data_IF_642923894370
#
_entry.id   IF_642923894370
#
_cell.length_a   1.000
_cell.length_b   1.000
_cell.length_c   1.000
_cell.angle_alpha   90.00
_cell.angle_beta   90.00
_cell.angle_gamma   90.00
#
_symmetry.space_group_name_H-M   'P 1'
#
loop_
_entity.id
_entity.type
_entity.pdbx_description
1 polymer ?
#
# COMPACT_ATOMS: atom_id res chain seq x y z
N UNK A 1 14.47 -1.68 5.72
CA UNK A 1 15.09 -1.91 6.83
C UNK A 1 15.11 -2.99 7.00
N UNK A 2 15.69 -4.24 7.41
CA UNK A 2 15.92 -5.81 8.05
C UNK A 2 15.31 -5.79 9.71
N UNK A 3 14.14 -5.94 9.36
CA UNK A 3 13.69 -6.68 10.99
C UNK A 3 14.76 -6.72 12.05
N UNK A 4 14.78 -6.35 13.46
CA UNK A 4 15.45 -6.76 14.28
C UNK A 4 15.48 -7.88 14.36
N UNK A 5 16.22 -8.97 14.69
CA UNK A 5 16.02 -10.49 15.01
C UNK A 5 15.18 -10.65 16.42
N UNK A 6 14.19 -11.90 16.29
CA UNK A 6 13.73 -12.16 17.38
C UNK A 6 14.75 -12.18 18.83
N UNK A 7 14.28 -11.70 19.82
CA UNK A 7 14.88 -11.34 21.24
C UNK A 7 13.95 -12.46 22.55
N UNK A 8 14.53 -12.78 23.22
CA UNK A 8 14.16 -12.98 24.91
C UNK A 8 13.16 -12.17 25.11
N UNK A 9 13.36 -10.81 25.06
CA UNK A 9 12.85 -9.45 25.02
C UNK A 9 12.89 -8.47 24.44
N UNK A 10 11.73 -8.91 23.90
CA UNK A 10 11.28 -7.91 22.67
C UNK A 10 11.26 -7.00 22.82
N UNK A 11 11.43 -5.56 22.35
CA UNK A 11 11.00 -4.21 22.78
C UNK A 11 9.72 -3.75 21.92
N UNK A 12 9.13 -2.48 22.20
CA UNK A 12 8.63 -1.45 21.39
C UNK A 12 9.16 -0.97 20.04
N UNK A 13 10.60 -0.63 19.92
CA UNK A 13 11.11 -0.01 18.98
C UNK A 13 11.31 -1.93 18.11
N UNK A 14 11.41 -2.91 18.54
CA UNK A 14 11.18 -3.90 17.63
C UNK A 14 9.63 -4.10 16.77
N UNK A 15 8.68 -3.63 17.54
CA UNK A 15 7.69 -3.89 17.16
C UNK A 15 7.49 -2.56 15.98
N UNK A 16 7.95 -1.94 16.47
CA UNK A 16 7.34 -0.48 15.38
C UNK A 16 8.62 -0.50 14.22
N UNK A 17 9.48 -1.30 14.28
CA UNK A 17 10.44 -1.85 13.33
C UNK A 17 9.57 -2.74 12.01
N UNK A 18 9.01 -3.96 12.99
CA UNK A 18 8.19 -4.73 12.10
C UNK A 18 6.62 -3.86 11.14
N UNK A 19 5.93 -3.27 11.82
CA UNK A 19 5.68 -2.08 11.34
C UNK A 19 5.74 -1.13 10.16
N UNK A 20 6.92 -0.53 10.35
CA UNK A 20 7.38 0.24 9.39
C UNK A 20 7.94 -0.52 8.13
N UNK A 21 8.70 -1.68 8.54
CA UNK A 21 8.93 -2.46 7.18
C UNK A 21 7.87 -3.00 6.65
N UNK A 22 6.58 -3.10 6.69
CA UNK A 22 5.61 -3.31 6.25
C UNK A 22 5.10 -5.14 6.44
N UNK A 23 6.23 -5.50 7.93
CA UNK A 23 6.08 -7.05 7.68
C UNK A 23 4.70 -7.23 8.64
N UNK A 24 3.88 -6.18 8.80
CA UNK A 24 2.68 -6.68 9.46
C UNK A 24 1.83 -6.73 8.30
N UNK A 25 1.57 -6.34 7.00
CA UNK A 25 0.55 -6.34 6.30
C UNK A 25 -0.38 -4.92 5.95
N UNK A 26 -0.40 -4.31 7.15
CA UNK A 26 -1.35 -2.97 7.35
C UNK A 26 -0.67 -1.73 6.02
N UNK A 27 0.54 -1.23 6.57
CA UNK A 27 1.34 -0.52 5.68
C UNK A 27 2.40 -0.95 4.99
N UNK A 28 2.24 0.29 3.94
CA UNK A 28 3.41 0.40 3.01
C UNK A 28 4.86 1.02 3.71
N UNK A 29 6.15 -0.32 3.46
CA UNK A 29 7.19 0.24 3.89
C UNK A 29 7.98 1.60 3.71
N UNK A 30 7.20 2.72 4.51
CA UNK A 30 7.84 4.20 4.65
C UNK A 30 7.89 4.57 6.15
N UNK A 31 9.15 5.28 6.39
CA UNK A 31 9.03 6.15 7.62
C UNK A 31 8.37 7.39 7.65
N UNK A 32 7.50 7.37 8.75
CA UNK A 32 6.85 8.82 8.51
C UNK A 32 7.59 9.23 9.57
N UNK A 33 8.42 10.59 9.48
CA UNK A 33 9.12 12.08 10.13
C UNK A 33 8.46 12.35 11.67
N UNK A 34 7.30 12.86 10.66
CA UNK A 34 6.49 13.61 11.59
C UNK A 34 5.60 12.46 12.98
N UNK A 35 5.54 11.33 12.83
CA UNK A 35 4.76 10.01 13.59
C UNK A 35 5.92 10.00 14.72
N UNK A 36 5.01 9.76 16.01
CA UNK A 36 5.47 9.75 17.14
C UNK A 36 6.09 8.22 17.12
N UNK A 37 7.16 8.17 18.07
CA UNK A 37 7.72 6.18 18.58
C UNK A 37 5.93 5.89 18.85
N UNK A 38 6.05 4.58 18.84
CA UNK A 38 5.22 3.67 19.34
C UNK A 38 5.38 3.48 20.95
N UNK A 39 4.11 3.61 21.72
CA UNK A 39 4.33 3.62 23.40
C UNK A 39 4.29 4.97 23.57
N UNK A 40 4.68 6.23 23.15
CA UNK A 40 5.40 7.45 23.58
C UNK A 40 4.19 7.99 24.50
N UNK A 41 2.29 7.23 23.92
CA UNK A 41 1.52 7.72 25.23
C UNK A 41 1.31 6.85 26.80
N UNK A 42 2.00 6.07 26.47
CA UNK A 42 2.00 4.58 27.44
C UNK A 42 2.94 5.04 28.48
N UNK A 43 4.24 5.71 27.54
CA UNK A 43 5.36 5.93 28.73
C UNK A 43 4.84 7.32 29.33
N UNK A 44 4.75 8.32 28.59
CA UNK A 44 3.94 10.01 29.06
C UNK A 44 2.53 9.65 30.05
N UNK A 45 1.69 8.43 30.41
CA UNK A 45 1.16 7.78 31.18
C UNK A 45 1.54 7.40 32.57
N UNK A 46 3.01 7.18 32.05
CA UNK A 46 3.53 5.96 33.21
C UNK A 46 3.07 4.21 33.45
N UNK A 47 2.49 4.13 32.32
CA UNK A 47 2.36 2.89 31.98
C UNK A 47 2.89 1.91 30.83
N UNK A 48 4.47 1.95 30.78
CA UNK A 48 5.12 1.63 29.86
C UNK A 48 4.64 -0.25 29.35
N UNK A 49 4.82 -0.20 28.24
CA UNK A 49 4.17 -1.58 27.58
C UNK A 49 5.43 -2.95 27.82
N UNK A 50 5.07 -3.95 29.19
CA UNK A 50 5.58 -4.81 29.31
C UNK A 50 6.28 -5.78 28.35
N UNK A 51 7.52 -6.38 28.38
CA UNK A 51 8.24 -7.03 27.20
C UNK A 51 7.07 -8.23 26.55
N UNK A 52 5.88 -8.95 27.62
CA UNK A 52 5.37 -9.89 27.68
C UNK A 52 4.21 -9.13 26.21
N UNK A 53 3.63 -8.10 26.42
CA UNK A 53 2.75 -7.41 25.99
C UNK A 53 2.91 -6.87 24.33
N UNK A 54 4.60 -6.69 24.37
CA UNK A 54 5.38 -6.48 23.40
C UNK A 54 5.16 -8.05 22.27
N UNK A 55 5.27 -9.07 22.97
CA UNK A 55 5.72 -10.51 22.25
C UNK A 55 4.12 -10.72 21.71
N UNK A 56 3.57 -10.63 22.19
CA UNK A 56 2.07 -10.89 22.12
C UNK A 56 2.15 -9.72 21.27
N UNK A 57 1.82 -8.91 21.32
CA UNK A 57 1.67 -7.96 19.90
C UNK A 57 1.92 -8.17 18.65
N UNK A 58 3.63 -8.06 18.69
CA UNK A 58 4.44 -8.75 17.53
C UNK A 58 3.58 -10.35 17.00
N UNK A 59 3.29 -11.00 17.81
CA UNK A 59 2.72 -12.53 17.27
C UNK A 59 1.58 -12.16 16.60
N UNK A 60 0.51 -11.67 16.94
CA UNK A 60 -0.79 -11.41 16.56
C UNK A 60 -0.26 -10.36 14.85
N UNK A 61 0.36 -9.48 15.54
CA UNK A 61 0.52 -8.50 14.09
C UNK A 61 1.56 -9.18 12.99
N UNK A 62 2.26 -10.06 13.28
CA UNK A 62 3.07 -10.94 11.88
C UNK A 62 2.53 -12.64 12.00
N UNK A 63 1.70 -13.05 13.23
CA UNK A 63 1.91 -14.34 11.97
C UNK A 63 0.23 -14.57 11.63
N UNK A 64 -0.79 -14.30 12.88
CA UNK A 64 -1.96 -14.25 12.53
C UNK A 64 -2.62 -13.56 11.59
N UNK A 65 -2.28 -12.75 11.21
CA UNK A 65 -2.63 -11.95 10.01
C UNK A 65 -2.27 -12.79 8.68
N UNK A 66 -1.26 -13.46 9.10
CA UNK A 66 -0.54 -13.73 7.74
C UNK A 66 -0.90 -15.55 7.33
N UNK A 67 -1.77 -15.99 8.38
CA UNK A 67 -2.20 -17.13 8.47
C UNK A 67 -3.56 -17.44 8.52
N UNK A 68 -4.35 -16.17 9.02
CA UNK A 68 -5.34 -15.87 8.78
C UNK A 68 -6.77 -15.59 7.31
N UNK A 69 -5.90 -15.74 6.59
CA UNK A 69 -6.68 -15.67 4.99
C UNK A 69 -7.41 -14.16 4.59
N UNK A 70 -7.22 -13.11 5.60
CA UNK A 70 -7.80 -12.34 5.33
C UNK A 70 -7.11 -11.52 4.75
N UNK A 71 -5.69 -11.30 4.43
CA UNK A 71 -4.73 -10.52 3.87
C UNK A 71 -5.02 -10.51 2.54
N UNK A 72 -5.92 -9.34 2.67
CA UNK A 72 -6.17 -8.72 0.89
C UNK A 72 -4.75 -8.25 0.45
N UNK A 73 -4.19 -8.70 -0.72
CA UNK A 73 -2.97 -7.28 -0.86
C UNK A 73 -3.82 -6.01 -1.41
N UNK A 74 -3.37 -5.11 -0.28
CA UNK A 74 -3.80 -3.96 -0.37
C UNK A 74 -4.29 -3.60 -1.58
N UNK A 75 -5.29 -2.98 -1.52
CA UNK A 75 -5.92 -2.48 -3.14
C UNK A 75 -5.03 -1.54 -4.19
N UNK A 76 -3.96 -0.80 -2.77
CA UNK A 76 -3.14 -0.04 -3.27
C UNK A 76 -1.79 -0.45 -3.89
N UNK A 77 -1.76 -1.57 -4.38
CA UNK A 77 -0.62 -2.19 -5.43
C UNK A 77 -1.38 -2.37 -6.40
N UNK A 78 -2.58 -2.61 -6.44
CA UNK A 78 -3.25 -2.95 -8.25
C UNK A 78 -3.40 -1.47 -9.06
N UNK A 79 -2.11 -0.85 -9.15
CA UNK A 79 -1.93 0.22 -10.49
C UNK A 79 -1.28 -1.34 -11.17
N UNK A 80 -2.09 -1.05 -12.00
CA UNK A 80 -1.72 -1.77 -13.67
C UNK A 80 -2.43 -2.89 -14.17
N UNK A 81 -3.16 -3.23 -13.26
CA UNK A 81 -3.83 -4.75 -13.90
C UNK A 81 -5.21 -4.43 -14.87
N UNK A 82 -5.03 -4.39 -15.94
CA UNK A 82 -6.13 -4.17 -16.87
C UNK A 82 -6.75 -2.33 -17.24
N UNK A 83 -7.46 -1.93 -16.23
CA UNK A 83 -7.97 -0.59 -16.71
C UNK A 83 -7.39 0.52 -17.42
N UNK A 84 -5.96 0.29 -17.36
CA UNK A 84 -5.09 1.15 -17.69
C UNK A 84 -4.99 0.72 -19.39
N UNK A 85 -4.97 -0.41 -20.05
CA UNK A 85 -5.26 -0.95 -21.18
C UNK A 85 -6.66 -0.56 -21.51
N UNK A 86 -7.63 -0.74 -21.42
CA UNK A 86 -8.84 -0.72 -21.65
C UNK A 86 -9.02 0.99 -21.69
N UNK A 87 -8.56 2.52 -20.83
CA UNK A 87 -8.67 3.40 -21.16
C UNK A 87 -7.69 4.03 -22.24
N UNK A 88 -6.67 3.21 -22.56
CA UNK A 88 -5.48 3.68 -23.31
C UNK A 88 -6.52 3.11 -24.40
N UNK A 89 -7.22 2.02 -24.86
CA UNK A 89 -7.97 2.14 -26.01
C UNK A 89 -8.35 3.06 -26.06
N UNK A 90 -9.55 2.89 -25.13
CA UNK A 90 -10.97 4.21 -25.25
C UNK A 90 -10.45 5.35 -25.80
N UNK A 91 -8.98 6.08 -25.39
CA UNK A 91 -8.26 7.21 -25.82
C UNK A 91 -8.26 7.06 -27.18
N UNK A 92 -7.38 5.94 -28.16
CA UNK A 92 -7.10 5.57 -29.45
C UNK A 92 -8.70 5.58 -29.98
N UNK A 93 -9.41 4.96 -29.33
CA UNK A 93 -10.66 5.07 -30.10
C UNK A 93 -11.52 6.10 -30.70
N UNK A 94 -11.45 7.04 -29.73
CA UNK A 94 -11.68 8.52 -29.78
C UNK A 94 -10.98 9.20 -30.45
N UNK A 95 -10.01 9.47 -30.70
CA UNK A 95 -8.61 9.99 -31.43
C UNK A 95 -8.83 9.69 -33.02
N UNK A 96 -9.11 7.97 -33.17
CA UNK A 96 -9.35 8.10 -34.20
C UNK A 96 -11.01 8.47 -34.81
N UNK A 97 -11.65 8.20 -33.92
CA UNK A 97 -13.07 8.61 -34.47
C UNK A 97 -12.69 10.17 -34.88
N UNK A 98 -12.61 10.68 -34.25
CA UNK A 98 -12.65 12.34 -34.64
C UNK A 98 -11.53 12.94 -35.62
N UNK A 99 -10.31 11.82 -36.49
CA UNK A 99 -9.60 12.30 -37.35
C UNK A 99 -10.29 11.83 -38.53
N UNK A 100 -10.89 10.43 -38.25
CA UNK A 100 -11.93 10.08 -39.73
C UNK A 100 -13.24 10.94 -39.78
N UNK A 101 -13.46 11.69 -39.07
CA UNK A 101 -15.16 12.46 -38.73
C UNK A 101 -14.63 13.73 -39.65
N UNK A 102 -13.65 14.17 -39.32
CA UNK A 102 -12.85 15.94 -39.62
C UNK A 102 -11.94 15.92 -40.76
N UNK A 103 -11.41 14.01 -41.10
CA UNK A 103 -11.35 13.94 -42.11
C UNK A 103 -12.82 14.00 -43.74
N UNK A 104 -13.49 13.43 -43.21
CA UNK A 104 -14.66 13.43 -44.00
C UNK A 104 -15.50 14.85 -43.73
N UNK A 105 -15.28 15.63 -43.26
CA UNK A 105 -15.64 16.84 -43.45
C UNK A 105 -15.52 18.12 -43.62
N UNK A 106 -13.92 17.44 -44.29
CA UNK A 106 -12.78 18.15 -45.12
C UNK A 106 -12.81 17.55 -46.16
N UNK A 107 -13.19 16.62 -46.49
CA UNK A 107 -13.12 15.68 -47.94
C UNK A 107 -13.39 16.30 -48.83
N UNK A 108 -13.61 16.96 -50.00
CA UNK A 108 -14.29 17.49 -51.28
C UNK A 108 -14.47 16.32 -51.56
N UNK A 109 -16.15 16.58 -52.15
CA UNK A 109 -17.39 15.93 -52.27
C UNK A 109 -16.62 15.58 -53.75
N UNK A 110 -16.33 14.44 -54.18
CA UNK A 110 -15.84 13.20 -55.57
C UNK A 110 -17.08 13.93 -56.82
N UNK A 111 -16.94 15.21 -57.16
CA UNK A 111 -18.10 15.39 -58.33
C UNK A 111 -18.13 16.78 -58.46
N UNK A 112 -17.19 17.77 -58.67
CA UNK A 112 -17.85 18.61 -59.13
C UNK A 112 -16.60 19.06 -60.60
#
# INVERSE_FOLDING_TARGET
MDPPPSSDRPTVAMLQGDIDSGRTGDKNPMLDPSGAPLGTDDEAAGTPPTPFSVAVARYYETVERWTGGNWKPDAAHHRWDGVSVGFIGFIVAVGVILTVGIWMVRAPLPGT
#
